data_IF_998249198942
#
_entry.id   IF_998249198942
#
_cell.length_a   1.000
_cell.length_b   1.000
_cell.length_c   1.000
_cell.angle_alpha   90.00
_cell.angle_beta   90.00
_cell.angle_gamma   90.00
#
_symmetry.space_group_name_H-M   'P 1'
#
loop_
_entity.id
_entity.type
_entity.pdbx_description
1 polymer ?
#
# COMPACT_ATOMS: atom_id res chain seq x y z
N UNK A 1 25.85 23.67 -42.49
CA UNK A 1 26.19 22.62 -42.51
C UNK A 1 25.48 22.01 -40.87
N UNK A 2 24.52 20.70 -41.01
CA UNK A 2 23.74 21.04 -40.21
C UNK A 2 24.36 20.20 -39.04
N UNK A 3 23.74 20.14 -37.74
CA UNK A 3 22.82 18.86 -37.47
C UNK A 3 22.06 18.94 -36.61
N UNK A 4 20.99 18.06 -37.34
CA UNK A 4 19.70 17.96 -35.96
C UNK A 4 19.85 17.49 -34.55
N UNK A 5 19.04 17.62 -33.58
CA UNK A 5 18.22 16.15 -33.00
C UNK A 5 17.67 16.99 -31.81
N UNK A 6 16.53 16.69 -32.03
CA UNK A 6 15.31 16.37 -31.08
C UNK A 6 15.43 16.53 -29.83
N UNK A 7 14.71 17.28 -28.85
CA UNK A 7 14.78 17.12 -27.45
C UNK A 7 12.84 17.24 -27.41
N UNK A 8 12.36 16.56 -27.29
CA UNK A 8 10.88 16.43 -26.49
C UNK A 8 10.65 15.16 -26.00
N UNK A 9 10.04 15.18 -24.38
CA UNK A 9 8.69 14.93 -24.64
C UNK A 9 8.13 16.40 -23.44
N UNK A 10 7.60 17.01 -23.55
CA UNK A 10 6.32 17.96 -23.61
C UNK A 10 5.67 17.55 -22.00
N UNK A 11 5.88 17.78 -20.87
CA UNK A 11 5.35 17.76 -19.77
C UNK A 11 4.11 18.43 -20.17
N UNK A 12 2.89 17.66 -20.62
CA UNK A 12 1.13 17.96 -21.17
C UNK A 12 0.99 18.64 -19.53
N UNK A 13 0.14 19.88 -19.33
CA UNK A 13 -0.22 20.08 -18.92
C UNK A 13 -1.39 19.44 -19.05
N UNK A 14 -1.86 18.10 -18.29
CA UNK A 14 -3.55 17.32 -18.68
C UNK A 14 -4.59 18.32 -17.67
N UNK A 15 -5.52 19.07 -18.35
CA UNK A 15 -6.63 19.91 -17.57
C UNK A 15 -7.17 18.98 -16.61
N UNK A 16 -7.84 18.86 -15.89
CA UNK A 16 -9.01 18.57 -14.57
C UNK A 16 -9.31 19.69 -14.26
N UNK A 17 -10.03 20.40 -15.39
CA UNK A 17 -11.47 21.10 -14.72
C UNK A 17 -12.30 20.79 -14.44
N UNK A 18 -12.31 20.37 -13.36
CA UNK A 18 -13.44 19.90 -12.38
C UNK A 18 -14.26 21.32 -12.13
N UNK A 19 -15.69 21.75 -12.86
CA UNK A 19 -16.44 22.33 -12.02
C UNK A 19 -16.42 22.95 -11.33
N UNK A 20 -16.81 23.80 -10.61
CA UNK A 20 -17.57 23.82 -9.21
C UNK A 20 -18.93 23.23 -9.03
N UNK A 21 -19.67 22.79 -8.18
CA UNK A 21 -20.91 22.11 -8.46
C UNK A 21 -22.07 23.51 -8.35
N UNK A 22 -22.67 23.45 -9.26
CA UNK A 22 -23.54 24.80 -8.96
C UNK A 22 -24.77 23.85 -8.10
N UNK A 23 -25.70 24.74 -7.22
CA UNK A 23 -26.15 24.52 -5.94
C UNK A 23 -27.93 24.40 -6.61
N UNK A 24 -28.10 23.02 -6.81
CA UNK A 24 -29.65 22.54 -7.23
C UNK A 24 -30.09 21.79 -5.94
N UNK A 25 -31.10 22.08 -5.61
CA UNK A 25 -31.27 22.13 -4.29
C UNK A 25 -32.91 20.75 -4.27
N UNK A 26 -32.49 19.96 -4.97
CA UNK A 26 -33.73 18.71 -5.21
C UNK A 26 -33.23 17.18 -5.14
N UNK A 27 -33.27 16.40 -4.26
CA UNK A 27 -32.65 14.97 -4.19
C UNK A 27 -32.56 14.10 -5.54
N UNK A 28 -30.75 14.31 -5.27
CA UNK A 28 -30.01 12.98 -5.54
C UNK A 28 -29.41 12.17 -4.48
N UNK A 29 -30.24 11.09 -4.32
CA UNK A 29 -29.93 10.35 -2.81
C UNK A 29 -28.69 9.49 -3.58
N UNK A 30 -27.35 9.27 -3.49
CA UNK A 30 -26.30 8.34 -4.29
C UNK A 30 -27.04 7.51 -3.52
N UNK A 31 -26.96 6.18 -4.43
CA UNK A 31 -27.67 4.72 -4.27
C UNK A 31 -25.90 4.26 -4.29
N UNK A 32 -25.22 4.68 -3.53
CA UNK A 32 -23.65 4.06 -3.40
C UNK A 32 -23.46 3.94 -1.78
N UNK A 33 -23.95 2.44 -2.07
CA UNK A 33 -23.74 1.48 -0.57
C UNK A 33 -22.33 1.30 -0.91
N UNK A 34 -21.39 1.76 -0.73
CA UNK A 34 -20.49 1.72 -0.39
C UNK A 34 -20.61 2.12 1.27
N UNK A 35 -20.49 1.01 2.24
CA UNK A 35 -20.98 0.80 3.06
C UNK A 35 -19.00 0.54 4.18
N UNK A 36 -19.09 2.01 3.57
CA UNK A 36 -17.61 2.35 4.34
C UNK A 36 -17.21 1.57 5.91
N UNK A 37 -16.32 0.56 5.17
CA UNK A 37 -16.18 -0.40 6.47
C UNK A 37 -15.15 0.24 7.08
N UNK A 38 -15.89 0.32 8.44
CA UNK A 38 -15.18 1.76 9.46
C UNK A 38 -13.72 0.86 9.52
N UNK A 39 -13.11 2.20 9.26
CA UNK A 39 -11.56 2.31 8.98
C UNK A 39 -11.04 1.88 10.74
N UNK A 40 -11.02 0.58 10.89
CA UNK A 40 -11.05 0.61 12.81
C UNK A 40 -9.63 0.62 13.36
N UNK A 41 -8.67 0.48 12.23
CA UNK A 41 -6.97 0.07 12.48
C UNK A 41 -6.62 1.61 12.27
N UNK A 42 -6.66 2.40 13.45
CA UNK A 42 -6.00 3.62 13.41
C UNK A 42 -4.60 3.58 13.58
N UNK A 43 -3.47 4.72 13.56
CA UNK A 43 -2.57 4.47 13.73
C UNK A 43 -1.98 4.88 15.24
N UNK A 44 -1.19 3.91 16.10
CA UNK A 44 -0.87 4.28 17.14
C UNK A 44 0.16 5.35 17.54
N UNK A 45 0.81 6.02 16.67
CA UNK A 45 1.38 7.32 16.64
C UNK A 45 0.63 8.47 16.45
N UNK A 46 0.72 9.59 17.66
CA UNK A 46 -0.29 10.56 17.74
C UNK A 46 0.04 11.86 16.43
N UNK A 47 1.11 11.20 16.08
CA UNK A 47 1.59 12.34 15.24
C UNK A 47 0.66 11.38 13.81
N UNK A 48 0.71 10.88 13.50
CA UNK A 48 -0.20 10.29 12.53
C UNK A 48 -1.56 10.07 12.38
N UNK A 49 -2.23 10.85 11.34
CA UNK A 49 -4.02 10.38 11.24
C UNK A 49 -3.76 9.10 10.46
N UNK A 50 -3.27 8.93 9.95
CA UNK A 50 -3.25 7.42 9.07
C UNK A 50 -4.02 6.16 9.27
N UNK A 51 -5.55 5.47 8.73
CA UNK A 51 -6.39 5.00 9.50
C UNK A 51 -6.65 3.92 8.20
N UNK A 52 -6.60 2.87 8.46
CA UNK A 52 -6.40 1.47 7.50
C UNK A 52 -7.79 0.74 8.21
N UNK A 53 -8.31 -0.60 6.48
CA UNK A 53 -9.29 -1.15 6.49
C UNK A 53 -9.04 -2.40 6.97
N UNK A 54 -7.55 -2.72 7.70
CA UNK A 54 -7.01 -3.64 7.83
C UNK A 54 -5.82 -3.82 8.73
N UNK A 55 -5.52 -4.35 9.90
CA UNK A 55 -4.34 -4.92 10.57
C UNK A 55 -2.95 -5.20 10.37
N UNK A 56 -3.12 -5.87 8.84
CA UNK A 56 -1.54 -5.95 8.32
C UNK A 56 -1.45 -5.01 7.82
N UNK A 57 -2.01 -3.92 6.82
CA UNK A 57 -1.84 -2.79 6.06
C UNK A 57 -1.64 -2.05 7.47
N UNK A 58 -2.12 -1.80 8.41
CA UNK A 58 -1.54 -1.34 9.79
C UNK A 58 -0.35 -1.25 10.22
N UNK A 59 0.25 -2.67 10.41
CA UNK A 59 1.03 -3.26 10.82
C UNK A 59 2.72 -2.86 9.74
N UNK A 60 2.14 -2.77 8.59
CA UNK A 60 3.38 -3.23 7.53
C UNK A 60 3.67 -1.18 7.66
N UNK A 61 2.37 -0.49 7.90
CA UNK A 61 2.83 1.09 8.01
C UNK A 61 3.67 1.57 9.00
N UNK A 62 2.87 0.94 9.95
CA UNK A 62 3.79 1.43 12.11
C UNK A 62 5.63 1.05 11.44
N UNK A 63 5.72 -0.64 10.67
CA UNK A 63 6.80 -0.70 10.75
C UNK A 63 7.80 -0.02 9.49
N UNK A 64 7.04 0.36 8.87
CA UNK A 64 7.78 1.77 7.59
C UNK A 64 7.83 2.90 7.94
N UNK A 65 7.31 3.17 8.88
CA UNK A 65 7.18 5.13 9.19
C UNK A 65 7.46 5.33 10.57
N UNK A 66 6.74 4.16 11.31
CA UNK A 66 7.47 4.19 12.51
C UNK A 66 7.68 3.31 13.21
N UNK A 67 9.10 2.87 12.91
CA UNK A 67 9.37 1.72 13.27
C UNK A 67 10.30 1.45 14.68
N UNK A 68 9.74 0.08 15.54
CA UNK A 68 10.32 0.03 16.52
C UNK A 68 11.67 -0.03 16.90
N UNK A 69 12.18 1.04 18.01
CA UNK A 69 13.49 1.11 18.07
C UNK A 69 14.22 1.85 16.58
N UNK A 70 13.60 2.51 16.09
CA UNK A 70 14.11 3.01 14.90
C UNK A 70 14.98 1.61 13.69
N UNK A 71 14.66 0.72 13.85
CA UNK A 71 14.99 -0.54 13.05
C UNK A 71 13.29 -1.57 12.42
N UNK A 72 13.61 -1.04 10.98
CA UNK A 72 12.89 -1.49 10.28
C UNK A 72 12.64 -3.21 10.51
N UNK A 73 11.38 -3.73 11.27
CA UNK A 73 11.37 -5.31 11.07
C UNK A 73 11.52 -5.50 9.57
N UNK A 74 12.44 -6.80 8.89
CA UNK A 74 12.84 -7.45 8.05
C UNK A 74 12.47 -8.72 8.09
N UNK A 75 11.83 -9.17 7.38
CA UNK A 75 11.57 -10.93 7.16
C UNK A 75 12.95 -11.45 5.88
N UNK A 76 13.53 -12.43 6.63
CA UNK A 76 14.63 -12.77 5.90
C UNK A 76 14.09 -14.45 5.46
N UNK A 77 14.72 -14.26 3.97
CA UNK A 77 14.56 -15.80 3.55
C UNK A 77 15.32 -16.50 4.03
N UNK A 78 15.38 -17.77 4.74
CA UNK A 78 15.66 -18.78 5.03
C UNK A 78 16.93 -19.63 4.45
N UNK A 79 16.32 -19.72 2.97
CA UNK A 79 17.43 -20.55 1.99
C UNK A 79 18.27 -19.32 1.27
N UNK A 80 18.04 -18.03 1.26
CA UNK A 80 18.91 -17.05 0.24
C UNK A 80 18.90 -15.61 1.35
N UNK A 81 20.03 -14.83 0.98
CA UNK A 81 19.91 -13.91 1.06
C UNK A 81 19.14 -12.68 1.10
N UNK A 82 17.88 -12.96 0.46
CA UNK A 82 16.90 -11.98 0.16
C UNK A 82 16.68 -11.32 1.69
N UNK A 83 15.66 -10.54 1.86
CA UNK A 83 14.74 -9.82 2.71
C UNK A 83 14.06 -8.66 2.24
N UNK A 84 12.76 -8.65 2.84
CA UNK A 84 11.94 -7.40 2.80
C UNK A 84 10.94 -7.08 3.82
N UNK A 85 10.55 -6.09 4.35
CA UNK A 85 9.90 -5.27 4.78
C UNK A 85 8.22 -5.86 4.96
N UNK A 86 7.62 -6.77 4.16
CA UNK A 86 6.35 -7.79 3.81
C UNK A 86 6.19 -8.45 3.80
N UNK A 87 6.06 -9.85 4.56
CA UNK A 87 5.49 -10.83 5.00
C UNK A 87 4.99 -11.25 3.37
N UNK A 88 3.97 -10.81 2.90
CA UNK A 88 3.52 -11.11 1.68
C UNK A 88 4.58 -11.67 0.28
N UNK A 89 5.52 -10.50 0.54
CA UNK A 89 7.17 -11.00 -0.53
C UNK A 89 7.52 -11.36 -0.26
N UNK A 90 7.88 -12.06 0.90
CA UNK A 90 8.43 -13.24 1.84
C UNK A 90 7.79 -14.20 0.85
N UNK A 91 6.87 -14.50 1.59
CA UNK A 91 6.28 -15.80 0.90
C UNK A 91 5.97 -15.68 -0.79
N UNK A 92 5.68 -14.66 -1.67
CA UNK A 92 5.63 -14.81 -3.07
C UNK A 92 7.24 -15.45 -3.44
N UNK A 93 8.36 -14.26 -2.91
CA UNK A 93 9.50 -15.02 -3.22
C UNK A 93 9.65 -16.07 -2.72
N UNK A 94 9.44 -17.04 -1.96
CA UNK A 94 9.92 -18.11 -1.13
C UNK A 94 8.99 -19.09 -2.12
N UNK A 95 7.87 -19.01 -2.61
CA UNK A 95 6.99 -19.54 -3.45
C UNK A 95 7.47 -19.85 -5.17
N UNK A 96 7.88 -18.63 -5.62
CA UNK A 96 8.37 -18.21 -6.95
C UNK A 96 9.88 -18.46 -7.27
N UNK A 97 11.09 -18.75 -6.16
CA UNK A 97 12.28 -18.73 -6.45
C UNK A 97 12.40 -20.24 -5.56
N UNK A 98 11.97 -20.19 -4.41
CA UNK A 98 12.54 -21.79 -3.47
C UNK A 98 11.49 -22.92 -3.67
N UNK A 99 9.91 -22.65 -3.89
CA UNK A 99 9.11 -23.79 -3.81
C UNK A 99 8.19 -23.78 -4.92
N UNK A 100 8.07 -24.23 -5.45
CA UNK A 100 7.13 -25.28 -5.97
C UNK A 100 5.96 -25.84 -5.30
N UNK A 101 5.12 -25.32 -4.67
CA UNK A 101 3.76 -26.07 -3.64
C UNK A 101 4.26 -26.24 -2.31
N UNK A 102 3.55 -25.65 -1.50
CA UNK A 102 2.61 -25.14 -0.30
C UNK A 102 3.47 -25.86 0.88
N UNK A 103 2.60 -25.04 1.70
CA UNK A 103 1.77 -24.11 2.63
C UNK A 103 2.24 -24.06 3.64
N UNK A 104 1.25 -22.80 4.46
CA UNK A 104 1.27 -22.22 5.56
C UNK A 104 1.20 -22.92 6.95
N UNK A 105 1.61 -22.78 8.20
CA UNK A 105 1.50 -22.55 9.35
C UNK A 105 1.27 -24.01 10.29
N UNK A 106 2.44 -24.59 10.78
CA UNK A 106 2.02 -25.07 12.45
C UNK A 106 1.88 -23.86 12.87
N UNK A 107 0.43 -23.94 13.73
CA UNK A 107 0.48 -22.86 14.53
C UNK A 107 0.49 -23.60 15.69
N UNK A 108 1.70 -24.15 16.79
CA UNK A 108 1.71 -24.47 18.04
C UNK A 108 0.59 -24.18 18.83
N UNK A 109 -0.05 -25.08 19.33
CA UNK A 109 -1.27 -24.43 20.48
C UNK A 109 -1.84 -25.93 20.63
N UNK A 110 -1.35 -25.83 22.45
CA UNK A 110 -1.75 -26.80 22.95
C UNK A 110 -1.11 -28.46 23.30
#
# INVERSE_FOLDING_TARGET
>A
MSTESKTSPEFGSDANGYPPPVIVLEEYIPQDSTEAVPNRFKCSVGTCSHNFSSKQRLASHVNRFHPPHGQQIRHFCSQCGYSTTYKSDLARHRNSIHVAKSSSSVQGGT
#
